data_IF_424154137137
#
_entry.id   IF_424154137137
#
_cell.length_a   1.000
_cell.length_b   1.000
_cell.length_c   1.000
_cell.angle_alpha   90.00
_cell.angle_beta   90.00
_cell.angle_gamma   90.00
#
_symmetry.space_group_name_H-M   'P 1'
#
loop_
_entity.id
_entity.type
_entity.pdbx_description
1 polymer ?
#
# COMPACT_ATOMS: atom_id res chain seq x y z
N UNK A 1 4.91 -15.66 14.99
CA UNK A 1 5.07 -14.89 13.66
C UNK A 1 3.44 -13.93 12.64
N UNK A 2 3.06 -13.19 13.24
CA UNK A 2 1.70 -12.74 13.14
C UNK A 2 2.07 -12.09 11.39
N UNK A 3 1.36 -12.87 10.30
CA UNK A 3 1.68 -12.06 8.92
C UNK A 3 1.00 -11.06 9.05
N UNK A 4 1.87 -9.99 8.16
CA UNK A 4 0.93 -8.94 7.53
C UNK A 4 -0.68 -8.88 7.28
N UNK A 5 -1.54 -8.53 8.30
CA UNK A 5 -2.69 -8.44 7.89
C UNK A 5 -3.10 -7.52 6.68
N UNK A 6 -2.80 -8.05 5.32
CA UNK A 6 -3.45 -8.07 3.86
C UNK A 6 -5.20 -7.73 4.20
N UNK A 7 -5.40 -5.84 4.50
CA UNK A 7 -6.11 -5.09 4.20
C UNK A 7 -6.98 -5.38 2.85
N UNK A 8 -8.36 -5.08 3.19
CA UNK A 8 -9.04 -5.84 2.02
C UNK A 8 -8.98 -4.76 0.96
N UNK A 9 -8.37 -5.74 -0.45
CA UNK A 9 -7.60 -5.57 -1.58
C UNK A 9 -8.66 -4.15 -2.38
N UNK A 10 -8.68 -3.18 -2.55
CA UNK A 10 -9.18 -2.06 -3.64
C UNK A 10 -9.33 -2.43 -4.59
N UNK A 11 -10.13 -2.58 -5.65
CA UNK A 11 -10.42 -2.68 -7.12
C UNK A 11 -9.66 -1.75 -7.50
N UNK A 12 -8.71 -2.15 -8.46
CA UNK A 12 -7.95 -0.60 -9.39
C UNK A 12 -7.13 -0.26 -8.89
N UNK A 13 -5.79 -0.72 -8.02
CA UNK A 13 -4.47 -0.76 -7.49
C UNK A 13 -3.85 -2.25 -7.54
N UNK A 14 -2.73 -2.00 -7.76
CA UNK A 14 -1.88 -2.92 -8.08
C UNK A 14 -0.98 -3.25 -6.78
N UNK A 15 -0.84 -2.36 -5.90
CA UNK A 15 0.36 -2.32 -4.58
C UNK A 15 -0.52 -1.87 -4.18
N UNK A 16 -0.20 -2.51 -2.73
CA UNK A 16 -0.58 -2.46 -1.18
C UNK A 16 0.95 -1.92 -0.68
N UNK A 17 0.84 -0.64 0.22
CA UNK A 17 2.00 -0.06 0.80
C UNK A 17 1.35 -0.14 2.34
N UNK A 18 2.36 -1.08 2.99
CA UNK A 18 2.49 -1.09 4.08
C UNK A 18 3.82 0.20 5.02
N UNK A 19 3.37 0.58 6.38
CA UNK A 19 4.29 0.88 7.45
C UNK A 19 4.32 0.33 8.51
N UNK A 20 5.69 0.42 9.40
CA UNK A 20 5.68 -0.17 10.53
C UNK A 20 6.72 1.22 10.87
N UNK A 21 6.32 1.36 11.96
CA UNK A 21 6.38 2.50 13.39
C UNK A 21 7.57 1.85 13.77
N UNK A 22 8.55 2.63 14.61
CA UNK A 22 9.74 2.33 15.30
C UNK A 22 9.53 1.82 16.03
N UNK A 23 8.27 2.25 16.86
CA UNK A 23 8.06 1.52 18.05
C UNK A 23 6.51 0.52 18.14
N UNK A 24 6.44 0.20 17.25
CA UNK A 24 5.20 -0.86 17.06
C UNK A 24 6.33 -1.70 16.08
N UNK A 25 6.82 -3.21 16.18
CA UNK A 25 6.71 -4.33 15.57
C UNK A 25 5.81 -5.12 15.02
N UNK A 26 4.63 -4.34 14.36
CA UNK A 26 3.31 -4.48 13.63
C UNK A 26 3.21 -3.74 12.55
N UNK A 27 3.44 -4.35 10.93
CA UNK A 27 2.87 -3.42 9.96
C UNK A 27 1.54 -3.14 9.56
N UNK A 28 1.18 -1.69 9.60
CA UNK A 28 -0.16 -1.27 9.12
C UNK A 28 -0.27 -0.88 7.86
N UNK A 29 -1.26 -0.76 7.67
CA UNK A 29 -1.65 -0.51 6.15
C UNK A 29 -1.28 0.95 5.89
N UNK A 30 -1.11 1.63 5.63
CA UNK A 30 -0.45 3.34 4.41
C UNK A 30 -1.22 3.63 3.37
N UNK A 31 -1.14 3.21 2.25
CA UNK A 31 -2.12 3.10 1.04
C UNK A 31 -2.17 2.09 0.27
N UNK A 32 -2.73 2.19 -1.08
CA UNK A 32 -2.51 1.62 -1.93
C UNK A 32 -1.94 2.40 -3.20
N UNK A 33 -1.21 1.37 -4.15
CA UNK A 33 -0.62 2.32 -5.20
C UNK A 33 -1.37 1.77 -6.99
N UNK A 34 -1.25 2.59 -7.82
CA UNK A 34 -2.13 2.09 -9.06
C UNK A 34 -1.06 1.18 -9.98
N UNK A 35 0.11 1.94 -9.40
CA UNK A 35 1.53 1.18 -10.48
C UNK A 35 3.33 1.52 -9.86
N UNK A 36 4.02 1.22 -10.31
CA UNK A 36 5.57 1.08 -10.00
C UNK A 36 5.92 2.94 -10.12
N UNK A 37 5.42 4.10 -10.59
CA UNK A 37 5.89 5.25 -10.69
C UNK A 37 5.15 6.09 -9.15
N UNK A 38 3.58 5.78 -9.42
CA UNK A 38 2.83 5.75 -8.27
C UNK A 38 3.20 5.61 -7.11
N UNK A 39 3.50 4.03 -6.82
CA UNK A 39 4.22 3.42 -5.79
C UNK A 39 5.03 4.02 -5.17
N UNK A 40 6.27 4.67 -5.99
CA UNK A 40 7.83 5.17 -5.62
C UNK A 40 7.58 6.92 -5.10
N UNK A 41 6.67 7.47 -5.89
CA UNK A 41 6.21 8.94 -5.46
C UNK A 41 5.86 8.68 -4.20
N UNK A 42 4.69 8.00 -3.53
CA UNK A 42 4.30 7.83 -2.39
C UNK A 42 5.24 7.48 -1.25
N UNK A 43 5.86 5.93 -1.36
CA UNK A 43 7.02 6.41 -0.34
C UNK A 43 7.91 7.71 -0.50
N UNK A 44 8.68 7.79 -1.31
CA UNK A 44 9.18 9.44 -1.37
C UNK A 44 8.15 9.90 -0.36
N UNK A 45 7.11 10.39 -0.80
CA UNK A 45 6.42 11.44 0.15
C UNK A 45 6.59 11.29 1.71
N UNK A 46 6.11 9.41 1.82
CA UNK A 46 5.94 9.45 3.07
C UNK A 46 7.09 8.83 3.81
N UNK A 47 7.75 8.88 3.44
CA UNK A 47 9.66 8.43 3.80
C UNK A 47 9.84 10.57 4.77
N UNK A 48 9.52 11.26 3.71
CA UNK A 48 9.70 12.63 4.24
C UNK A 48 8.59 13.11 5.16
N UNK A 49 7.12 12.49 4.56
CA UNK A 49 6.46 13.09 6.08
C UNK A 49 6.41 12.64 7.72
N UNK A 50 7.10 10.77 6.88
CA UNK A 50 7.07 9.99 8.33
C UNK A 50 8.54 10.26 8.97
N UNK A 51 9.54 10.73 8.96
CA UNK A 51 10.64 10.61 9.15
C UNK A 51 11.91 9.42 9.11
N UNK A 52 12.74 9.32 9.47
CA UNK A 52 13.61 8.80 10.04
C UNK A 52 13.28 7.34 10.89
N UNK A 53 12.87 6.54 10.50
CA UNK A 53 13.33 5.33 11.66
C UNK A 53 11.48 4.52 11.37
N UNK A 54 10.75 5.15 10.12
CA UNK A 54 9.57 4.14 9.74
C UNK A 54 10.23 3.12 8.51
N UNK A 55 9.72 1.76 8.43
CA UNK A 55 9.81 1.03 7.22
C UNK A 55 8.21 0.18 6.54
N UNK A 56 8.60 0.80 5.48
CA UNK A 56 7.73 1.08 4.33
C UNK A 56 8.14 -0.51 3.28
N UNK A 57 6.99 -1.18 3.62
CA UNK A 57 7.04 -2.43 2.94
C UNK A 57 5.87 -2.35 1.75
N UNK A 58 5.93 -3.09 0.43
CA UNK A 58 5.04 -3.19 -0.47
C UNK A 58 4.62 -4.67 -0.58
N UNK A 59 3.50 -4.67 -1.00
CA UNK A 59 2.65 -6.28 -1.40
C UNK A 59 2.01 -6.12 -2.47
N UNK A 60 2.23 -6.75 -3.85
CA UNK A 60 1.73 -6.79 -4.92
C UNK A 60 0.72 -7.75 -5.29
N UNK A 61 -0.39 -6.84 -4.82
CA UNK A 61 -1.90 -7.43 -4.96
C UNK A 61 -1.95 -8.54 -6.33
N UNK A 62 -3.30 -9.30 -6.03
CA UNK A 62 -3.36 -10.37 -7.43
C UNK A 62 -3.53 -9.69 -8.48
N UNK A 63 -3.63 -10.07 -9.69
CA UNK A 63 -4.15 -9.30 -10.66
C UNK A 63 -5.58 -9.05 -11.16
N UNK A 64 -6.11 -9.85 -10.43
CA UNK A 64 -8.13 -10.16 -9.94
C UNK A 64 -8.29 -8.63 -9.64
N UNK A 65 -7.30 -8.14 -8.81
CA UNK A 65 -7.64 -6.83 -8.16
C UNK A 65 -7.03 -5.19 -8.95
N UNK A 66 -6.52 -5.91 -10.25
CA UNK A 66 -5.79 -4.63 -11.00
C UNK A 66 -6.82 -3.45 -12.04
N UNK A 67 -8.01 -4.46 -12.19
CA UNK A 67 -9.17 -3.55 -13.00
C UNK A 67 -9.80 -3.25 -12.23
N UNK A 68 -9.82 -1.67 -12.61
CA UNK A 68 -10.69 -0.77 -12.19
C UNK A 68 -12.13 -0.89 -12.69
N UNK A 69 -13.14 -1.87 -12.17
CA UNK A 69 -14.80 -1.95 -12.27
C UNK A 69 -14.98 -0.22 -12.95
N UNK A 70 -14.71 -0.19 -13.94
CA UNK A 70 -15.85 1.48 -14.18
C UNK A 70 -16.98 0.96 -14.01
N UNK A 71 -17.63 1.42 -12.89
CA UNK A 71 -19.05 1.82 -12.50
C UNK A 71 -19.97 2.76 -13.09
N UNK A 72 -20.40 2.03 -14.66
CA UNK A 72 -21.11 2.63 -15.49
C UNK A 72 -22.20 3.24 -14.30
N UNK A 73 -22.30 4.29 -13.93
CA UNK A 73 -23.75 5.12 -13.68
C UNK A 73 -24.85 5.13 -15.25
N UNK A 74 -25.37 4.15 -14.77
CA UNK A 74 -26.72 4.86 -15.78
C UNK A 74 -27.84 5.24 -15.28
#
# INVERSE_FOLDING_TARGET
MTMPKAYDPQEGYMYQILVMCPNDREYEHCDYAVGNADKKHLIQNYKLAYGAGFRFKTIMLPQKYWTKKEVKVV
#
